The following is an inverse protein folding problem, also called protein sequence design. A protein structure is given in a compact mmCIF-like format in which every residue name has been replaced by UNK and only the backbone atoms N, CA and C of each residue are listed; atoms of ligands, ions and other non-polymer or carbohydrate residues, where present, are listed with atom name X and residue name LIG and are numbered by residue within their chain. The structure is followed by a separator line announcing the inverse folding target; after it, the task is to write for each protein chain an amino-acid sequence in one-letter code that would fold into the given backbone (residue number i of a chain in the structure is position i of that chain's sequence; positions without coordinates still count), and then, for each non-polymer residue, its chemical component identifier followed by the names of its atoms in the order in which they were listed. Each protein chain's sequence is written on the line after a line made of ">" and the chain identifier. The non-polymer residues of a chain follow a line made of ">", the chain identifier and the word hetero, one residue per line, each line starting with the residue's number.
data_IF_879027506463
#
_entry.id   IF_879027506463
#
_cell.length_a   1.000
_cell.length_b   1.000
_cell.length_c   1.000
_cell.angle_alpha   90.00
_cell.angle_beta   90.00
_cell.angle_gamma   90.00
#
_symmetry.space_group_name_H-M   'P 1'
#
loop_
_entity.id
_entity.type
_entity.pdbx_description
1 polymer ?
#
# COMPACT_ATOMS: atom_id res chain seq x y z
N UNK A 1 -8.01 1.40 23.03
CA UNK A 1 -8.34 1.12 21.58
C UNK A 1 -7.24 1.04 21.25
N UNK A 2 -5.95 0.10 20.58
CA UNK A 2 -5.17 -0.04 19.71
C UNK A 2 -6.19 0.14 18.02
N UNK A 3 -6.43 1.45 17.72
CA UNK A 3 -6.77 1.49 16.53
C UNK A 3 -6.03 0.64 15.74
N UNK A 4 -6.40 -0.32 15.07
CA UNK A 4 -5.50 -1.37 13.86
C UNK A 4 -5.71 -0.60 12.85
N UNK A 5 -4.57 0.27 12.84
CA UNK A 5 -3.84 0.43 11.88
C UNK A 5 -3.77 -0.03 10.73
N UNK A 6 -4.64 -0.28 9.79
CA UNK A 6 -4.54 -0.72 8.19
C UNK A 6 -3.80 -0.16 7.81
N UNK A 7 -2.79 -0.83 7.09
CA UNK A 7 -2.08 0.12 5.92
C UNK A 7 -2.74 -0.53 4.51
N UNK A 8 -3.27 1.50 4.79
CA UNK A 8 -4.13 1.73 3.04
C UNK A 8 -2.62 1.63 2.08
N UNK A 9 -2.58 1.39 0.84
CA UNK A 9 -1.66 1.58 0.25
C UNK A 9 -2.30 2.68 -0.96
N UNK A 10 -2.05 3.78 -0.92
CA UNK A 10 -2.89 4.46 -2.33
C UNK A 10 -2.77 4.31 -3.37
N UNK A 11 -3.32 3.86 -4.28
CA UNK A 11 -3.47 3.82 -5.54
C UNK A 11 -3.16 4.77 -5.92
N UNK A 12 -1.80 5.32 -7.32
CA UNK A 12 -1.64 6.49 -7.97
C UNK A 12 -2.02 7.62 -8.06
N UNK A 13 -3.52 7.27 -8.74
CA UNK A 13 -4.58 7.63 -8.22
C UNK A 13 -5.28 8.39 -7.44
N UNK A 14 -5.46 7.96 -6.15
CA UNK A 14 -5.44 8.86 -4.73
C UNK A 14 -4.26 9.63 -4.18
N UNK A 15 -3.37 9.25 -5.22
CA UNK A 15 -2.08 10.24 -4.53
C UNK A 15 -1.75 11.38 -5.10
N UNK A 16 -2.38 11.54 -6.78
CA UNK A 16 -2.39 12.47 -7.26
C UNK A 16 -3.44 13.37 -7.10
N UNK A 17 -4.58 12.61 -6.74
CA UNK A 17 -5.99 13.80 -6.15
C UNK A 17 -5.52 14.35 -4.70
N UNK A 18 -4.60 13.87 -3.64
CA UNK A 18 -3.54 14.91 -2.42
C UNK A 18 -2.83 16.31 -2.89
N UNK A 19 -2.38 15.67 -4.13
CA UNK A 19 -1.49 16.96 -4.79
C UNK A 19 -2.40 18.27 -5.37
N UNK A 20 -1.35 19.76 -4.65
CA UNK A 20 -2.12 20.44 -5.02
C UNK A 20 -2.10 20.88 -7.16
N UNK A 21 -3.18 21.32 -7.38
CA UNK A 21 -3.51 21.61 -8.66
C UNK A 21 -2.37 22.23 -9.36
N UNK A 22 -1.74 23.60 -8.79
CA UNK A 22 -0.51 24.09 -9.31
C UNK A 22 0.81 22.82 -9.94
N UNK A 23 0.83 21.65 -8.77
CA UNK A 23 2.12 20.74 -8.90
C UNK A 23 1.42 19.99 -10.15
N UNK A 24 0.23 19.78 -10.67
CA UNK A 24 -0.40 19.03 -11.35
C UNK A 24 -0.72 19.68 -12.49
N UNK A 25 -0.92 20.93 -12.71
CA UNK A 25 -0.71 21.27 -13.87
C UNK A 25 1.01 21.72 -14.58
N UNK A 26 1.94 21.52 -13.83
CA UNK A 26 3.43 21.13 -14.04
C UNK A 26 3.41 19.84 -14.44
N UNK A 27 3.08 18.81 -13.39
CA UNK A 27 3.10 17.31 -13.64
C UNK A 27 2.76 16.82 -15.22
N UNK A 28 1.18 17.68 -15.38
CA UNK A 28 0.97 17.16 -16.68
C UNK A 28 1.58 17.86 -18.31
N UNK A 29 2.27 18.55 -17.72
CA UNK A 29 3.22 19.28 -18.95
C UNK A 29 4.23 18.34 -19.33
N UNK A 30 4.49 17.00 -18.77
CA UNK A 30 5.31 16.23 -19.08
C UNK A 30 4.62 15.17 -19.74
N UNK A 31 4.94 14.56 -20.69
CA UNK A 31 4.60 13.70 -21.19
C UNK A 31 3.94 12.11 -20.65
N UNK A 32 5.52 11.78 -20.30
CA UNK A 32 5.75 10.25 -19.33
C UNK A 32 4.28 10.69 -18.42
N UNK A 33 4.07 11.33 -17.49
CA UNK A 33 3.28 11.46 -16.63
C UNK A 33 1.80 11.18 -17.10
N UNK A 34 1.28 11.92 -18.20
CA UNK A 34 0.09 12.13 -18.70
C UNK A 34 -0.01 10.55 -19.37
N UNK A 35 1.13 9.94 -19.92
CA UNK A 35 0.74 8.35 -20.55
C UNK A 35 0.71 7.26 -18.88
N UNK A 36 1.22 7.66 -18.10
CA UNK A 36 1.38 6.82 -16.73
C UNK A 36 0.26 7.03 -15.93
N UNK A 37 -0.78 8.28 -15.99
CA UNK A 37 -1.76 8.09 -15.60
C UNK A 37 -2.68 7.78 -16.97
N UNK A 38 -3.01 8.14 -17.93
CA UNK A 38 -3.68 7.17 -19.10
C UNK A 38 -3.73 6.01 -18.51
N UNK A 39 -2.51 5.17 -18.41
CA UNK A 39 -2.68 3.50 -18.82
C UNK A 39 -3.45 3.22 -17.03
N UNK A 40 -3.33 4.08 -15.59
CA UNK A 40 -4.07 3.51 -14.46
C UNK A 40 -5.14 4.14 -14.47
N UNK A 41 -6.29 5.02 -16.06
CA UNK A 41 -7.72 5.23 -15.94
C UNK A 41 -8.19 3.78 -16.39
N UNK A 42 -9.58 3.33 -15.33
CA UNK A 42 -9.97 2.50 -15.88
C UNK A 42 -10.67 2.76 -17.26
N UNK A 43 -11.34 1.84 -18.20
CA UNK A 43 -11.96 1.38 -19.07
C UNK A 43 -12.52 2.21 -20.05
N UNK A 44 -13.14 2.55 -19.49
CA UNK A 44 -14.56 3.62 -19.63
C UNK A 44 -13.75 5.29 -19.22
N UNK A 45 -13.13 5.45 -18.54
CA UNK A 45 -12.32 6.95 -18.56
C UNK A 45 -11.33 6.77 -20.16
N UNK A 46 -10.24 6.32 -20.19
CA UNK A 46 -9.41 6.12 -21.28
C UNK A 46 -10.39 6.24 -22.88
N UNK A 47 -11.49 5.60 -22.68
CA UNK A 47 -12.40 5.99 -24.05
C UNK A 47 -12.70 7.54 -24.36
N UNK A 48 -13.29 8.18 -23.11
CA UNK A 48 -13.46 9.19 -22.71
C UNK A 48 -12.00 10.04 -23.05
N UNK A 49 -11.03 10.00 -22.63
CA UNK A 49 -9.79 10.75 -22.94
C UNK A 49 -9.57 10.89 -24.62
N UNK A 50 -9.50 9.21 -24.97
CA UNK A 50 -9.52 8.95 -26.11
C UNK A 50 -9.96 10.37 -27.27
N UNK A 51 -11.40 9.69 -27.23
CA UNK A 51 -12.97 10.91 -27.81
C UNK A 51 -12.66 12.49 -27.81
N UNK A 52 -12.01 12.90 -26.56
CA UNK A 52 -11.99 14.45 -26.57
C UNK A 52 -10.80 14.93 -26.78
N UNK A 53 -9.59 14.26 -27.03
CA UNK A 53 -8.08 14.18 -27.30
C UNK A 53 -8.07 14.94 -29.04
N UNK A 54 -9.05 14.45 -29.68
CA UNK A 54 -9.45 15.24 -30.79
C UNK A 54 -10.45 15.91 -31.12
N UNK A 55 -10.92 16.35 -30.18
CA UNK A 55 -11.64 17.40 -30.58
C UNK A 55 -11.78 19.22 -29.96
N UNK A 56 -11.53 20.21 -30.81
CA UNK A 56 -11.36 21.38 -30.71
C UNK A 56 -12.09 22.11 -29.99
N UNK A 57 -13.44 21.47 -29.52
CA UNK A 57 -14.62 22.13 -29.22
C UNK A 57 -15.08 21.18 -27.78
N UNK A 58 -15.40 21.92 -26.50
CA UNK A 58 -16.11 21.98 -25.11
C UNK A 58 -17.53 21.12 -25.55
N UNK A 59 -17.52 19.78 -25.19
CA UNK A 59 -18.84 18.66 -25.35
C UNK A 59 -19.29 18.71 -24.34
N UNK A 60 -20.74 19.31 -24.42
CA UNK A 60 -21.71 19.38 -23.50
C UNK A 60 -21.90 18.12 -22.14
N UNK A 61 -21.87 18.03 -21.27
CA UNK A 61 -21.73 16.87 -19.91
C UNK A 61 -23.15 16.19 -20.02
N UNK A 62 -23.88 16.81 -20.70
CA UNK A 62 -25.09 16.09 -21.11
C UNK A 62 -25.19 15.43 -22.27
N UNK A 63 -24.13 15.46 -22.82
CA UNK A 63 -23.58 14.47 -24.40
C UNK A 63 -22.93 13.19 -23.60
N UNK A 64 -21.71 13.38 -22.79
CA UNK A 64 -20.96 12.66 -22.51
C UNK A 64 -22.03 11.13 -21.68
N UNK A 65 -22.70 11.80 -20.60
CA UNK A 65 -23.60 11.02 -20.27
C UNK A 65 -24.49 10.08 -21.47
N UNK A 66 -24.79 10.38 -22.58
CA UNK A 66 -25.52 9.61 -23.20
C UNK A 66 -24.60 8.83 -24.32
N UNK A 67 -23.45 8.52 -23.80
CA UNK A 67 -22.37 7.75 -23.94
C UNK A 67 -22.23 6.30 -23.53
N UNK A 68 -22.38 6.03 -22.41
CA UNK A 68 -23.08 5.03 -21.52
C UNK A 68 -24.34 4.46 -21.18
N UNK A 69 -24.69 3.28 -21.68
CA UNK A 69 -25.98 2.99 -21.77
C UNK A 69 -26.90 2.89 -20.22
N UNK A 70 -27.38 2.74 -19.68
CA UNK A 70 -28.48 3.00 -18.87
C UNK A 70 -28.12 2.00 -17.36
N UNK A 71 -27.51 0.88 -17.74
CA UNK A 71 -27.31 0.13 -16.86
C UNK A 71 -26.16 0.24 -16.08
N UNK A 72 -24.96 1.11 -16.88
CA UNK A 72 -23.60 1.21 -16.17
C UNK A 72 -23.31 2.65 -15.69
N UNK A 73 -24.31 3.00 -15.41
CA UNK A 73 -23.94 5.16 -15.39
C UNK A 73 -23.44 4.95 -14.26
N UNK A 74 -23.59 4.40 -12.98
CA UNK A 74 -23.00 4.48 -11.74
C UNK A 74 -21.11 4.92 -11.93
N UNK A 75 -20.63 4.82 -12.91
CA UNK A 75 -19.15 4.89 -13.31
C UNK A 75 -19.70 6.10 -13.35
N UNK A 76 -19.68 7.28 -13.69
CA UNK A 76 -19.03 8.59 -14.15
C UNK A 76 -18.86 9.34 -13.60
N UNK A 77 -17.53 9.79 -14.00
CA UNK A 77 -16.47 10.57 -13.07
C UNK A 77 -16.39 11.74 -13.86
N UNK A 78 -17.03 12.53 -12.80
CA UNK A 78 -17.51 14.08 -13.03
C UNK A 78 -15.85 14.83 -14.17
N UNK A 79 -16.45 15.07 -15.58
CA UNK A 79 -15.35 15.61 -16.04
C UNK A 79 -15.26 16.98 -15.71
N UNK A 80 -14.48 17.55 -14.92
CA UNK A 80 -13.93 18.72 -14.09
C UNK A 80 -12.38 18.66 -14.12
N UNK A 81 -11.90 18.75 -15.19
CA UNK A 81 -10.76 19.53 -15.54
C UNK A 81 -10.36 19.29 -16.79
N UNK A 82 -10.70 20.78 -17.39
CA UNK A 82 -10.40 21.17 -19.48
C UNK A 82 -8.52 21.14 -19.40
N UNK A 83 -8.14 21.24 -18.47
CA UNK A 83 -6.46 21.48 -18.37
C UNK A 83 -5.58 20.21 -18.64
N UNK A 84 -5.40 20.25 -20.26
CA UNK A 84 -4.39 19.72 -21.25
C UNK A 84 -4.09 17.87 -20.86
N UNK A 85 -5.08 17.77 -20.88
CA UNK A 85 -4.07 16.02 -21.56
C UNK A 85 -4.21 16.11 -23.31
N UNK A 86 -3.22 16.87 -23.60
CA UNK A 86 -2.68 16.81 -24.89
C UNK A 86 -1.44 15.43 -24.92
N UNK A 87 -2.06 14.31 -25.22
CA UNK A 87 -1.45 12.97 -25.06
C UNK A 87 -0.92 13.34 -26.90
N UNK A 88 0.25 13.09 -27.08
CA UNK A 88 0.65 12.62 -28.13
C UNK A 88 1.53 11.54 -28.18
N UNK A 89 0.29 10.37 -28.41
CA UNK A 89 1.01 8.99 -27.92
C UNK A 89 2.03 8.61 -28.60
N UNK A 90 2.73 8.98 -29.84
CA UNK A 90 3.73 7.85 -30.21
C UNK A 90 4.57 8.92 -30.79
N UNK A 91 5.34 9.90 -30.06
CA UNK A 91 6.09 10.53 -30.50
C UNK A 91 7.31 10.36 -29.25
N UNK A 92 6.68 10.02 -27.70
CA UNK A 92 7.57 10.50 -26.69
C UNK A 92 8.32 8.80 -26.35
N UNK A 93 8.11 7.60 -26.74
CA UNK A 93 8.77 6.43 -26.94
C UNK A 93 10.26 6.47 -28.06
N UNK A 94 9.87 6.91 -28.44
CA UNK A 94 11.15 6.91 -30.01
C UNK A 94 11.57 8.34 -29.86
N UNK A 95 11.69 9.43 -29.24
CA UNK A 95 12.27 10.45 -28.89
C UNK A 95 13.52 9.86 -27.62
N UNK A 96 13.16 9.78 -26.69
CA UNK A 96 14.15 9.32 -25.31
C UNK A 96 14.57 8.02 -25.85
N UNK A 97 13.94 7.38 -26.48
CA UNK A 97 14.97 5.93 -27.01
C UNK A 97 16.27 6.10 -27.61
N UNK A 98 16.69 7.22 -27.83
CA UNK A 98 17.35 8.12 -28.98
C UNK A 98 18.65 8.57 -28.54
N UNK A 99 18.51 9.00 -26.80
CA UNK A 99 19.48 9.67 -26.23
C UNK A 99 20.49 8.66 -25.77
N UNK A 100 20.32 7.75 -25.70
CA UNK A 100 21.04 6.42 -25.25
C UNK A 100 22.36 6.02 -27.01
N UNK A 101 21.84 7.05 -27.74
CA UNK A 101 22.77 6.11 -28.84
C UNK A 101 24.08 6.86 -29.02
N UNK A 102 24.18 8.20 -28.13
CA UNK A 102 24.93 8.87 -27.98
C UNK A 102 26.31 8.51 -27.56
N UNK A 103 26.53 7.16 -26.80
CA UNK A 103 27.65 6.95 -26.24
C UNK A 103 28.27 5.84 -26.69
N UNK A 104 27.77 4.82 -26.92
CA UNK A 104 28.00 4.07 -28.29
C UNK A 104 27.84 3.17 -27.30
N UNK A 105 28.16 1.35 -28.05
CA UNK A 105 28.03 0.27 -27.19
C UNK A 105 28.41 0.04 -25.84
N UNK A 106 27.85 -0.62 -24.88
CA UNK A 106 28.31 -1.25 -23.64
C UNK A 106 29.28 -1.97 -23.48
N UNK A 107 30.51 -2.21 -23.60
CA UNK A 107 31.28 -3.21 -23.29
C UNK A 107 31.00 -4.54 -22.21
N UNK A 108 30.14 -4.15 -21.40
CA UNK A 108 29.73 -4.43 -20.10
C UNK A 108 28.26 -4.94 -19.85
N UNK A 109 27.61 -4.71 -20.97
CA UNK A 109 26.17 -4.63 -21.09
C UNK A 109 25.77 -5.79 -20.64
N UNK A 110 24.66 -5.72 -19.03
CA UNK A 110 24.41 -6.70 -18.76
C UNK A 110 22.90 -7.30 -19.25
N UNK A 111 23.12 -8.83 -19.03
CA UNK A 111 21.52 -9.70 -19.58
C UNK A 111 20.37 -9.83 -18.31
N UNK A 112 19.07 -9.14 -18.92
CA UNK A 112 18.21 -8.90 -18.42
C UNK A 112 17.91 -10.23 -17.00
N UNK A 113 18.20 -11.43 -17.09
CA UNK A 113 18.51 -12.74 -15.72
C UNK A 113 19.53 -11.90 -14.98
N UNK A 114 20.27 -11.50 -15.22
CA UNK A 114 21.18 -10.97 -14.45
C UNK A 114 20.93 -9.80 -13.51
N UNK A 115 19.95 -8.95 -14.15
CA UNK A 115 19.33 -7.73 -13.89
C UNK A 115 18.30 -7.82 -12.95
N UNK A 116 17.44 -8.71 -13.34
CA UNK A 116 16.19 -8.97 -12.70
C UNK A 116 16.96 -9.95 -10.91
N UNK A 117 18.04 -11.09 -11.33
CA UNK A 117 18.58 -11.66 -10.01
C UNK A 117 19.23 -10.11 -8.58
N UNK A 118 19.90 -9.36 -9.86
CA UNK A 118 20.22 -7.85 -8.39
C UNK A 118 19.24 -7.51 -7.96
N UNK A 119 18.19 -7.22 -8.83
CA UNK A 119 17.06 -6.02 -8.39
C UNK A 119 16.18 -6.75 -6.93
N UNK A 120 15.99 -8.47 -7.03
CA UNK A 120 15.04 -9.09 -6.05
C UNK A 120 16.32 -9.24 -4.99
N UNK A 121 17.73 -9.13 -5.50
CA UNK A 121 18.73 -9.82 -3.94
C UNK A 121 18.85 -8.26 -3.49
N UNK A 122 18.74 -7.14 -4.07
CA UNK A 122 18.61 -6.03 -3.20
C UNK A 122 17.41 -5.33 -2.39
N UNK A 123 16.26 -5.91 -3.33
CA UNK A 123 14.33 -6.05 -1.93
C UNK A 123 14.96 -6.21 -1.21
N UNK A 124 15.16 -7.89 -0.92
CA UNK A 124 15.13 -9.00 -0.40
C UNK A 124 16.08 -8.68 1.02
N UNK A 125 17.34 -7.46 0.82
CA UNK A 125 17.80 -7.32 1.63
C UNK A 125 16.92 -5.96 2.67
N UNK A 126 16.45 -5.60 1.73
CA UNK A 126 15.87 -4.38 2.22
C UNK A 126 14.59 -5.12 3.53
N UNK A 127 13.98 -6.24 2.72
CA UNK A 127 12.65 -6.95 3.25
C UNK A 127 13.74 -7.93 5.07
N UNK A 128 14.70 -8.10 4.67
CA UNK A 128 15.53 -9.14 5.81
C UNK A 128 15.54 -8.64 6.92
N UNK A 129 16.16 -6.89 6.15
CA UNK A 129 16.63 -6.14 7.81
C UNK A 129 15.39 -6.01 8.67
N UNK A 130 13.95 -5.85 7.62
CA UNK A 130 12.92 -5.88 8.77
C UNK A 130 12.69 -6.65 9.92
N UNK A 131 12.77 -7.86 9.14
CA UNK A 131 12.56 -9.19 10.16
C UNK A 131 13.69 -9.60 11.18
N UNK A 132 14.54 -8.65 11.05
CA UNK A 132 15.88 -8.47 12.20
C UNK A 132 16.91 -9.45 11.66
N UNK A 133 17.36 -9.89 10.59
CA UNK A 133 18.56 -10.29 9.77
C UNK A 133 19.69 -9.30 10.48
N UNK A 134 20.61 -9.68 10.57
CA UNK A 134 22.04 -8.42 10.49
C UNK A 134 22.78 -7.89 9.33
N UNK A 135 21.58 -7.71 8.26
CA UNK A 135 21.77 -7.20 6.99
C UNK A 135 22.25 -5.80 6.77
N UNK A 136 23.84 -5.12 7.24
CA UNK A 136 23.68 -3.98 6.99
C UNK A 136 22.71 -2.53 5.74
N UNK A 137 21.80 -2.21 6.30
CA UNK A 137 21.58 -1.67 5.32
C UNK A 137 21.94 -0.01 5.81
N UNK A 138 21.74 0.87 4.61
CA UNK A 138 22.08 2.19 4.63
C UNK A 138 21.02 3.26 5.51
N UNK A 139 22.05 3.99 6.68
CA UNK A 139 21.35 4.72 7.42
C UNK A 139 19.73 5.77 6.91
N UNK A 140 20.40 6.23 5.70
CA UNK A 140 18.84 6.87 5.21
C UNK A 140 17.97 6.15 4.95
N UNK A 141 17.67 5.00 4.36
CA UNK A 141 16.91 3.78 4.52
C UNK A 141 16.06 3.24 5.63
N UNK A 142 17.26 2.67 6.77
CA UNK A 142 16.62 2.38 8.02
C UNK A 142 15.59 3.82 8.46
N UNK A 143 16.09 5.22 8.73
CA UNK A 143 15.08 6.57 8.87
C UNK A 143 14.14 6.22 7.82
N UNK A 144 14.07 6.11 6.22
CA UNK A 144 12.57 6.05 5.89
C UNK A 144 12.02 4.93 6.12
N UNK A 145 12.29 3.75 6.46
CA UNK A 145 10.99 2.96 7.18
C UNK A 145 11.22 3.38 8.75
N UNK A 146 11.52 3.89 9.35
CA UNK A 146 10.55 4.58 10.80
C UNK A 146 10.21 5.81 10.56
N UNK A 147 10.34 6.58 9.23
CA UNK A 147 9.51 7.48 8.88
C UNK A 147 8.45 7.07 8.48
N UNK A 148 8.29 6.16 7.63
CA UNK A 148 7.38 5.49 7.15
C UNK A 148 6.44 4.51 7.94
N UNK A 149 6.80 4.69 9.29
CA UNK A 149 5.98 3.95 10.43
C UNK A 149 5.61 2.33 10.82
N UNK A 150 6.48 1.75 9.84
CA UNK A 150 6.97 0.67 9.15
C UNK A 150 7.92 -0.29 10.63
N UNK A 151 9.43 0.37 10.46
CA UNK A 151 9.81 0.15 11.68
C UNK A 151 9.89 1.14 12.96
N UNK A 152 9.67 0.79 14.35
CA UNK A 152 10.84 1.35 15.33
C UNK A 152 11.86 1.64 16.04
N UNK A 153 12.10 2.67 16.87
CA UNK A 153 13.72 2.77 17.14
C UNK A 153 13.47 3.18 18.72
N UNK A 154 13.62 2.67 19.59
CA UNK A 154 13.79 3.00 20.62
C UNK A 154 15.09 3.29 20.97
N UNK A 155 15.76 4.31 22.07
CA UNK A 155 17.13 4.98 22.08
C UNK A 155 17.78 3.98 22.45
N UNK A 156 18.74 3.33 22.17
CA UNK A 156 19.93 2.17 22.37
C UNK A 156 19.51 0.82 21.62
N UNK A 157 18.13 0.81 21.71
CA UNK A 157 18.29 -0.67 20.85
C UNK A 157 17.84 -0.85 19.63
N UNK A 158 18.22 -2.26 19.05
CA UNK A 158 18.03 -2.42 17.45
C UNK A 158 16.10 -2.00 16.98
N UNK A 159 16.20 -1.40 16.04
CA UNK A 159 14.77 -1.19 15.50
C UNK A 159 13.71 -2.45 15.47
N UNK A 160 12.69 -2.65 15.89
CA UNK A 160 11.74 -3.86 15.48
C UNK A 160 10.81 -3.42 14.88
N UNK A 161 10.29 -3.97 14.64
CA UNK A 161 9.33 -4.28 13.52
C UNK A 161 7.75 -3.60 14.23
N UNK A 162 6.99 -2.85 13.23
CA UNK A 162 5.81 -2.41 13.87
C UNK A 162 4.53 -3.24 12.96
N UNK A 163 2.89 -3.17 13.61
CA UNK A 163 2.28 -3.89 13.00
C UNK A 163 1.60 -3.53 11.76
N UNK A 164 2.05 -2.60 11.52
CA UNK A 164 1.96 -2.08 10.47
C UNK A 164 3.41 -2.36 9.22
N UNK A 165 4.53 -2.74 9.55
CA UNK A 165 5.52 -2.93 8.83
C UNK A 165 5.11 -4.71 8.72
N UNK A 166 4.45 -5.62 10.17
CA UNK A 166 3.96 -6.78 9.59
C UNK A 166 3.02 -7.18 8.42
N UNK A 167 2.53 -5.75 8.50
CA UNK A 167 1.41 -6.02 7.00
C UNK A 167 1.96 -5.97 5.65
N UNK A 168 3.12 -4.59 5.84
CA UNK A 168 3.30 -4.42 5.04
C UNK A 168 4.63 -5.61 3.95
N UNK A 169 5.17 -6.40 5.09
CA UNK A 169 5.64 -7.59 4.67
C UNK A 169 5.17 -9.12 3.90
N UNK A 170 3.56 -8.76 4.32
CA UNK A 170 2.67 -9.89 3.36
C UNK A 170 2.04 -8.86 2.27
N UNK A 171 2.00 -8.03 1.99
CA UNK A 171 1.98 -7.58 0.60
C UNK A 171 2.74 -8.09 -0.73
N UNK A 172 2.37 -7.91 -1.54
CA UNK A 172 2.62 -8.31 -3.06
C UNK A 172 3.61 -7.09 -3.46
N UNK A 173 4.87 -7.77 -3.68
CA UNK A 173 6.09 -6.75 -4.63
C UNK A 173 5.89 -6.15 -4.93
N UNK A 174 4.99 -5.12 -6.46
CA UNK A 174 4.43 -4.34 -6.88
C UNK A 174 3.50 -3.51 -5.78
N UNK A 175 3.03 -3.58 -4.66
CA UNK A 175 2.33 -2.78 -3.94
C UNK A 175 3.41 -2.77 -2.57
N UNK A 176 4.22 -3.29 -2.07
CA UNK A 176 5.51 -2.63 -1.38
C UNK A 176 6.27 -1.75 -2.18
N UNK A 177 6.41 -2.18 -3.01
CA UNK A 177 7.76 -0.96 -4.04
C UNK A 177 7.05 0.25 -3.89
N UNK A 178 5.51 0.38 -4.47
CA UNK A 178 4.81 1.18 -4.22
C UNK A 178 4.48 2.09 -3.48
N UNK A 179 3.90 1.57 -2.53
CA UNK A 179 3.96 2.15 -0.69
C UNK A 179 5.38 2.69 -0.34
N UNK A 180 6.61 2.07 -0.29
CA UNK A 180 7.79 2.52 -0.10
C UNK A 180 7.82 3.93 -0.80
N UNK A 181 8.20 3.74 -1.95
CA UNK A 181 7.90 5.01 -2.80
C UNK A 181 7.33 6.18 -2.66
N UNK A 182 5.95 5.85 -1.97
CA UNK A 182 5.02 7.08 -1.85
C UNK A 182 5.34 7.48 -0.42
N UNK A 183 6.19 6.69 0.20
CA UNK A 183 6.32 7.61 1.60
C UNK A 183 8.01 7.44 1.12
N UNK A 184 8.81 7.55 0.56
CA UNK A 184 9.96 8.45 0.12
C UNK A 184 9.62 9.82 -0.79
N UNK A 185 8.62 9.84 -1.70
CA UNK A 185 8.18 11.08 -2.04
C UNK A 185 7.01 12.09 -0.94
N UNK A 186 7.02 11.35 -0.18
CA UNK A 186 6.43 12.80 1.09
C UNK A 186 7.80 13.01 2.05
N UNK A 187 8.32 12.22 2.25
CA UNK A 187 9.96 13.27 2.28
C UNK A 187 11.03 13.56 1.42
N UNK A 188 10.42 14.07 0.17
CA UNK A 188 11.74 14.81 -0.50
C UNK A 188 11.43 15.76 -0.97
N UNK A 189 10.73 16.47 -0.42
CA UNK A 189 10.38 17.94 -0.08
C UNK A 189 10.99 18.44 0.98
N UNK A 190 10.89 17.68 2.16
CA UNK A 190 12.13 18.14 3.64
C UNK A 190 13.26 17.95 2.85
N UNK A 191 13.74 16.69 1.96
CA UNK A 191 15.41 16.57 1.24
C UNK A 191 15.74 18.07 0.19
N UNK A 192 14.93 18.87 0.19
CA UNK A 192 14.67 19.40 -0.91
C UNK A 192 14.74 19.28 -2.46
N UNK A 193 14.27 18.51 -2.49
CA UNK A 193 13.78 18.02 -3.74
C UNK A 193 12.80 18.28 -4.95
N UNK A 194 12.41 18.63 -6.06
CA UNK A 194 11.55 19.09 -6.52
C UNK A 194 11.00 18.36 -6.53
N UNK A 195 9.67 17.54 -6.38
CA UNK A 195 8.55 16.79 -6.60
C UNK A 195 8.32 16.79 -8.06
N UNK A 196 7.83 18.03 -8.71
CA UNK A 196 7.97 17.28 -9.99
C UNK A 196 8.78 16.46 -10.76
N UNK A 197 10.16 16.76 -10.62
CA UNK A 197 11.07 16.75 -11.42
C UNK A 197 10.93 14.55 -11.08
N UNK A 198 10.96 14.07 -9.74
CA UNK A 198 11.04 12.83 -8.97
C UNK A 198 10.10 11.58 -9.40
N UNK A 199 8.97 13.19 -9.94
CA UNK A 199 7.39 12.07 -10.46
C UNK A 199 7.86 11.80 -11.65
N UNK A 200 8.08 12.55 -12.61
CA UNK A 200 8.18 12.74 -13.94
C UNK A 200 9.10 11.58 -14.39
N UNK A 201 10.23 11.77 -13.74
CA UNK A 201 11.49 10.49 -13.63
C UNK A 201 10.90 9.54 -13.56
N UNK A 202 10.23 9.09 -12.42
CA UNK A 202 9.40 7.63 -11.99
C UNK A 202 8.54 7.18 -13.09
N UNK A 203 8.03 7.69 -13.33
CA UNK A 203 7.18 7.69 -15.09
C UNK A 203 7.77 6.85 -16.08
N UNK A 204 8.51 8.48 -16.32
CA UNK A 204 9.59 8.03 -17.72
C UNK A 204 10.45 6.46 -17.19
N UNK A 205 10.89 6.11 -16.18
CA UNK A 205 11.49 5.20 -15.75
C UNK A 205 10.54 3.80 -16.10
N UNK A 206 8.90 3.99 -15.67
CA UNK A 206 8.21 2.88 -15.97
C UNK A 206 7.97 2.45 -17.21
N UNK A 207 8.21 3.39 -18.62
CA UNK A 207 8.31 3.21 -19.83
C UNK A 207 9.49 2.71 -20.19
N UNK A 208 10.66 3.01 -19.76
CA UNK A 208 12.08 2.32 -20.35
C UNK A 208 12.07 1.14 -20.81
N UNK A 209 12.71 0.26 -22.08
CA UNK A 209 12.83 -0.87 -21.86
C UNK A 209 13.86 -1.56 -21.69
N UNK A 210 13.70 -2.59 -20.94
CA UNK A 210 14.80 -3.59 -20.57
C UNK A 210 15.45 -3.89 -20.95
N UNK A 211 17.16 -4.03 -20.73
CA UNK A 211 17.99 -3.81 -21.28
C UNK A 211 18.92 -3.04 -22.01
N UNK A 212 17.84 -2.45 -21.74
CA UNK A 212 18.70 -0.94 -22.64
C UNK A 212 19.78 -0.10 -21.61
N UNK A 213 20.57 0.55 -21.76
CA UNK A 213 21.09 1.57 -21.25
C UNK A 213 20.59 2.90 -21.45
N UNK A 214 20.45 3.96 -20.42
CA UNK A 214 20.42 5.03 -20.49
C UNK A 214 21.37 6.16 -19.95
N UNK A 215 21.60 7.42 -20.47
CA UNK A 215 22.32 8.19 -20.01
C UNK A 215 21.91 8.68 -18.64
N UNK A 216 22.73 9.35 -18.29
CA UNK A 216 22.73 10.24 -16.94
C UNK A 216 22.97 12.15 -17.34
N UNK A 217 23.35 12.01 -18.89
CA UNK A 217 23.90 13.63 -18.74
C UNK A 217 22.50 14.02 -18.96
N UNK A 218 22.34 15.58 -18.29
CA UNK A 218 21.95 16.03 -18.42
C UNK A 218 20.69 16.23 -17.24
N UNK A 219 21.25 15.21 -16.20
CA UNK A 219 20.35 15.75 -14.98
C UNK A 219 20.39 16.15 -13.95
N UNK A 220 19.25 16.82 -12.99
CA UNK A 220 19.73 17.82 -12.49
C UNK A 220 20.73 17.27 -11.03
N UNK A 221 20.82 17.61 -10.12
CA UNK A 221 21.77 16.97 -8.50
C UNK A 221 20.74 16.25 -7.90
N UNK A 222 19.42 16.97 -7.92
CA UNK A 222 18.11 16.18 -7.11
C UNK A 222 17.91 15.19 -7.83
N UNK A 223 18.23 14.75 -9.36
CA UNK A 223 17.59 13.14 -10.00
C UNK A 223 18.80 12.66 -9.28
N UNK A 224 20.04 12.93 -9.85
CA UNK A 224 21.16 12.29 -9.51
C UNK A 224 21.37 11.49 -8.13
N UNK A 225 20.95 12.13 -7.31
CA UNK A 225 20.47 11.72 -6.04
C UNK A 225 19.56 10.67 -5.77
N UNK A 226 18.43 11.06 -6.11
CA UNK A 226 17.25 9.96 -6.50
C UNK A 226 17.34 8.43 -6.67
N UNK A 227 18.50 8.85 -8.01
CA UNK A 227 18.82 7.97 -8.49
C UNK A 227 19.95 7.09 -7.69
N UNK A 228 20.96 7.46 -7.26
CA UNK A 228 21.48 6.69 -6.15
C UNK A 228 20.83 5.64 -4.88
N UNK A 229 19.32 6.29 -4.48
CA UNK A 229 18.19 5.75 -3.79
C UNK A 229 17.86 4.83 -4.36
N UNK A 230 17.61 4.97 -5.72
CA UNK A 230 16.40 4.24 -6.78
C UNK A 230 17.66 2.91 -6.76
N UNK A 231 19.01 3.19 -6.75
CA UNK A 231 20.60 2.18 -7.20
C UNK A 231 20.28 1.07 -5.62
N UNK A 232 19.97 1.55 -4.66
CA UNK A 232 19.98 1.31 -3.33
C UNK A 232 18.32 0.50 -3.19
N UNK A 233 17.47 0.56 -3.14
CA UNK A 233 16.12 -0.33 -3.59
C UNK A 233 16.16 -1.12 -4.34
N UNK A 234 17.41 -1.04 -5.82
CA UNK A 234 17.11 -2.22 -6.52
C UNK A 234 16.42 -2.09 -8.11
N UNK A 235 15.40 -0.75 -8.07
CA UNK A 235 14.91 -0.04 -9.06
C UNK A 235 15.92 0.38 -10.33
N UNK A 236 17.29 0.50 -10.57
CA UNK A 236 18.14 0.85 -11.02
C UNK A 236 19.49 -0.07 -11.08
N UNK A 237 20.08 -0.35 -11.84
CA UNK A 237 21.42 -0.78 -11.73
C UNK A 237 22.12 0.29 -12.29
N UNK A 238 23.56 0.74 -11.48
CA UNK A 238 24.39 1.08 -11.92
C UNK A 238 25.88 0.25 -11.57
N UNK A 239 26.91 0.24 -12.24
CA UNK A 239 28.28 -0.48 -12.22
C UNK A 239 28.61 0.15 -11.50
N UNK A 240 28.58 1.66 -11.38
CA UNK A 240 29.38 2.64 -10.27
C UNK A 240 28.66 3.60 -10.23
N UNK A 241 28.58 4.17 -8.48
CA UNK A 241 27.89 5.49 -8.00
C UNK A 241 28.33 6.61 -9.51
N UNK A 242 29.46 6.71 -9.88
CA UNK A 242 29.41 7.95 -10.83
C UNK A 242 29.36 7.45 -12.10
N UNK A 243 28.35 6.65 -12.59
CA UNK A 243 28.71 6.31 -14.14
C UNK A 243 27.72 6.72 -15.23
N UNK A 244 27.87 7.25 -15.99
CA UNK A 244 26.96 8.20 -16.40
C UNK A 244 25.76 7.13 -17.47
N UNK A 245 26.42 5.82 -17.18
CA UNK A 245 24.60 4.92 -17.73
C UNK A 245 24.13 4.34 -16.55
N UNK A 246 22.84 4.21 -16.92
CA UNK A 246 22.35 3.32 -15.76
C UNK A 246 20.83 2.26 -16.24
N UNK A 247 21.37 1.07 -16.12
CA UNK A 247 19.66 0.39 -16.35
C UNK A 247 18.75 0.05 -15.25
N UNK A 248 17.60 0.43 -16.05
CA UNK A 248 16.22 -0.13 -15.33
C UNK A 248 15.98 -1.69 -15.34
N UNK A 249 15.38 -2.01 -14.54
CA UNK A 249 15.17 -3.38 -13.37
C UNK A 249 13.70 -3.77 -13.54
N UNK A 250 13.15 -4.86 -13.97
CA UNK A 250 11.52 -5.25 -14.08
C UNK A 250 11.00 -5.09 -13.10
N UNK A 251 11.77 -4.64 -11.48
CA UNK A 251 10.69 -3.74 -10.51
C UNK A 251 10.47 -2.24 -10.74
N UNK A 252 11.32 -1.64 -11.23
CA UNK A 252 10.75 0.11 -11.71
C UNK A 252 9.61 -0.39 -12.58
N UNK A 253 9.66 -0.87 -13.68
CA UNK A 253 8.43 -0.80 -14.90
C UNK A 253 7.32 -1.77 -13.79
N UNK A 254 7.60 -2.67 -13.11
CA UNK A 254 6.43 -3.25 -12.73
C UNK A 254 5.72 -2.46 -11.69
N UNK A 255 6.56 -1.40 -11.28
CA UNK A 255 6.46 -0.17 -10.01
C UNK A 255 4.99 0.48 -10.74
N UNK A 256 4.87 0.53 -11.98
CA UNK A 256 4.02 1.63 -12.51
C UNK A 256 3.05 0.82 -13.17
N UNK A 257 3.31 -0.38 -13.44
CA UNK A 257 2.19 -1.49 -13.95
C UNK A 257 1.14 -2.03 -13.36
N UNK A 258 1.70 -2.39 -12.41
CA UNK A 258 0.66 -2.75 -10.94
C UNK A 258 0.52 -3.89 -10.92
N UNK A 259 1.11 -4.71 -11.83
CA UNK A 259 1.40 -6.25 -12.18
C UNK A 259 2.90 -6.85 -11.90
N UNK A 260 2.81 -7.51 -10.63
CA UNK A 260 3.66 -8.73 -10.59
C UNK A 260 3.48 -9.85 -10.83
N UNK A 261 4.41 -10.70 -12.05
CA UNK A 261 4.47 -11.97 -12.44
C UNK A 261 5.45 -12.82 -11.90
N UNK A 262 5.19 -12.81 -10.52
CA UNK A 262 6.39 -13.61 -9.41
C UNK A 262 5.58 -14.76 -9.54
N UNK A 263 5.66 -15.84 -10.15
CA UNK A 263 5.86 -17.41 -10.15
C UNK A 263 5.17 -17.75 -8.40
N UNK A 264 3.93 -18.29 -8.06
CA UNK A 264 3.62 -18.58 -6.57
C UNK A 264 4.51 -19.73 -6.36
N UNK A 265 4.78 -20.11 -5.00
CA UNK A 265 5.47 -20.98 -4.77
C UNK A 265 4.65 -21.87 -3.71
N UNK A 266 3.42 -21.66 -3.01
CA UNK A 266 2.80 -21.68 -2.07
C UNK A 266 1.53 -23.10 -2.38
N UNK A 267 1.51 -24.13 -1.85
CA UNK A 267 0.24 -25.03 -1.57
C UNK A 267 -0.52 -25.61 -0.73
N UNK A 268 -1.49 -24.99 -0.25
CA UNK A 268 -2.36 -25.74 1.06
C UNK A 268 -3.76 -26.20 0.55
N UNK A 269 -3.61 -27.12 1.53
CA UNK A 269 -4.02 -28.41 1.78
C UNK A 269 -4.98 -28.37 3.02
N UNK A 270 -6.27 -29.00 2.65
CA UNK A 270 -7.83 -28.51 3.70
C UNK A 270 -7.38 -29.34 5.17
N UNK A 271 -6.08 -30.03 5.24
CA UNK A 271 -5.51 -30.36 6.76
C UNK A 271 -4.68 -29.48 7.52
N UNK A 272 -4.85 -28.26 6.87
CA UNK A 272 -3.66 -27.16 7.25
C UNK A 272 -2.41 -26.92 7.01
N UNK A 273 -2.07 -28.02 6.38
CA UNK A 273 -0.69 -28.38 5.99
C UNK A 273 0.07 -27.00 4.70
N UNK A 274 0.71 -26.45 4.95
CA UNK A 274 1.13 -25.91 3.68
C UNK A 274 2.38 -26.12 3.49
N UNK A 275 2.37 -26.08 1.99
CA UNK A 275 3.59 -26.88 1.44
C UNK A 275 4.30 -25.32 0.32
N UNK A 276 4.91 -25.09 0.91
CA UNK A 276 6.34 -23.63 0.20
C UNK A 276 7.62 -24.36 -0.31
N UNK A 277 7.37 -24.53 -1.78
CA UNK A 277 8.56 -24.67 -2.58
C UNK A 277 9.96 -23.60 -2.73
N UNK A 278 10.10 -22.96 -1.21
CA UNK A 278 11.23 -22.31 -1.73
C UNK A 278 12.49 -22.42 -1.18
N UNK A 279 13.98 -21.99 -1.41
CA UNK A 279 14.81 -21.79 -0.65
C UNK A 279 15.56 -20.35 -0.10
N UNK A 280 14.58 -19.83 -0.51
CA UNK A 280 14.66 -18.12 0.41
C UNK A 280 14.66 -17.93 1.96
N UNK A 281 15.15 -17.56 2.51
CA UNK A 281 15.25 -17.34 4.17
C UNK A 281 14.25 -16.17 4.19
N UNK A 282 13.67 -15.19 3.37
CA UNK A 282 13.19 -14.46 3.64
C UNK A 282 11.78 -15.16 4.02
N UNK A 283 11.12 -15.57 2.33
CA UNK A 283 10.06 -16.60 2.31
C UNK A 283 9.61 -17.39 3.34
N UNK A 284 10.89 -18.46 3.88
CA UNK A 284 10.31 -18.76 4.96
C UNK A 284 9.87 -18.46 6.06
N UNK A 285 10.83 -17.12 6.45
CA UNK A 285 9.93 -16.10 7.68
C UNK A 285 8.87 -15.41 7.40
N UNK A 286 8.49 -15.53 6.49
CA UNK A 286 7.22 -14.77 6.25
C UNK A 286 6.28 -15.61 6.48
N UNK A 287 6.21 -17.33 5.60
CA UNK A 287 5.36 -17.77 6.06
C UNK A 287 5.52 -18.37 8.01
N UNK A 288 6.25 -18.82 8.40
CA UNK A 288 6.91 -18.89 9.61
C UNK A 288 6.04 -17.44 11.10
N UNK A 289 5.74 -16.41 10.38
CA UNK A 289 4.96 -15.43 11.21
C UNK A 289 3.85 -16.11 11.26
N UNK A 290 2.72 -16.90 10.73
CA UNK A 290 1.41 -17.00 10.57
C UNK A 290 0.98 -18.38 10.53
N UNK A 291 2.16 -19.28 10.79
CA UNK A 291 2.45 -20.98 10.63
C UNK A 291 3.43 -21.40 11.57
N UNK A 292 3.16 -22.45 12.04
CA UNK A 292 4.35 -23.15 12.61
C UNK A 292 4.60 -24.13 11.83
N UNK A 293 6.61 -24.00 11.43
CA UNK A 293 7.10 -24.81 10.83
C UNK A 293 7.64 -26.32 11.53
N UNK A 294 7.13 -27.14 10.50
CA UNK A 294 7.37 -28.64 11.07
C UNK A 294 8.66 -29.27 10.39
N UNK A 295 8.74 -29.11 9.28
CA UNK A 295 10.22 -29.59 8.18
C UNK A 295 10.58 -28.41 7.39
N UNK A 296 12.15 -28.60 7.08
CA UNK A 296 12.65 -27.95 6.15
C UNK A 296 13.49 -28.65 5.23
N UNK A 297 13.06 -28.89 4.07
CA UNK A 297 13.90 -29.72 3.62
C UNK A 297 14.53 -28.53 2.47
N UNK A 298 15.74 -29.07 1.68
CA UNK A 298 16.78 -28.01 0.69
C UNK A 298 15.89 -27.14 0.00
N UNK A 299 14.36 -27.64 -0.56
CA UNK A 299 13.66 -26.71 -1.63
C UNK A 299 12.00 -26.91 -0.89
N UNK A 300 11.95 -27.50 -0.25
CA UNK A 300 10.73 -27.58 0.79
C UNK A 300 10.38 -27.06 1.72
N UNK A 301 9.44 -26.35 2.14
CA UNK A 301 9.10 -26.17 3.15
C UNK A 301 7.74 -26.54 3.90
N UNK A 302 7.74 -27.22 4.72
CA UNK A 302 6.32 -28.07 5.31
C UNK A 302 5.77 -27.09 6.98
N UNK A 303 4.92 -26.60 6.27
CA UNK A 303 4.04 -25.84 7.88
C UNK A 303 3.20 -25.95 7.98
N UNK A 304 2.43 -25.54 9.35
CA UNK A 304 0.88 -26.17 9.25
C UNK A 304 0.61 -24.59 10.29
N UNK A 305 -0.93 -24.36 9.33
CA UNK A 305 -1.57 -23.58 10.14
C UNK A 305 -2.09 -23.98 11.52
N UNK A 306 -1.84 -23.31 12.64
CA UNK A 306 -2.54 -23.64 13.92
C UNK A 306 -3.48 -22.28 14.54
N UNK A 307 -4.25 -22.69 15.04
CA UNK A 307 -5.15 -21.81 15.99
C UNK A 307 -4.11 -20.96 16.72
N UNK A 308 -3.00 -21.38 17.60
CA UNK A 308 -2.82 -20.29 18.35
C UNK A 308 -1.35 -19.88 16.95
N UNK A 309 -0.65 -20.05 16.01
CA UNK A 309 0.05 -19.34 15.58
C UNK A 309 -1.01 -18.35 14.82
N UNK A 310 -1.83 -18.60 14.12
CA UNK A 310 -2.59 -17.57 13.55
C UNK A 310 -3.36 -16.36 14.60
N UNK A 311 -3.42 -17.26 15.76
CA UNK A 311 -4.05 -15.92 16.75
C UNK A 311 -2.65 -14.81 17.15
N UNK A 312 -1.69 -15.50 17.34
CA UNK A 312 -0.13 -14.74 17.31
C UNK A 312 0.11 -13.78 16.72
N UNK A 313 -0.33 -14.01 15.08
CA UNK A 313 0.27 -13.16 13.66
C UNK A 313 -1.04 -12.21 14.60
N UNK A 314 -2.14 -12.38 15.05
CA UNK A 314 -3.11 -11.60 14.86
C UNK A 314 -2.89 -10.33 16.01
N UNK A 315 -2.38 -10.92 16.94
CA UNK A 315 -1.56 -9.96 17.77
C UNK A 315 -0.36 -9.19 17.42
N UNK A 316 0.37 -9.60 16.74
CA UNK A 316 1.21 -8.78 16.21
C UNK A 316 0.50 -7.58 15.16
N UNK A 317 -0.90 -7.74 14.47
CA UNK A 317 -1.53 -6.79 14.16
C UNK A 317 -1.39 -7.70 12.56
N UNK A 318 -1.80 -8.67 12.23
CA UNK A 318 -1.63 -9.11 10.93
C UNK A 318 -3.05 -9.37 10.86
N UNK A 319 -4.21 -9.08 9.87
CA UNK A 319 -5.65 -9.74 9.61
C UNK A 319 -5.52 -11.04 9.04
N UNK A 320 -6.30 -11.83 9.38
CA UNK A 320 -7.30 -12.88 8.33
C UNK A 320 -7.09 -12.72 6.52
N UNK A 321 -7.46 -11.36 6.37
CA UNK A 321 -7.52 -11.18 4.85
C UNK A 321 -6.01 -11.06 4.46
N UNK A 322 -5.67 -10.08 5.18
CA UNK A 322 -3.81 -10.16 4.69
C UNK A 322 -3.42 -11.80 4.58
N UNK A 323 -3.55 -12.38 5.50
CA UNK A 323 -3.14 -14.13 5.14
C UNK A 323 -3.54 -14.63 4.30
N UNK A 324 -5.34 -14.39 3.98
CA UNK A 324 -5.31 -14.98 2.91
C UNK A 324 -5.16 -14.43 1.40
N UNK A 325 -5.09 -13.19 1.36
CA UNK A 325 -4.30 -12.22 -0.08
C UNK A 325 -3.06 -13.06 -0.19
N UNK A 326 -1.93 -12.86 1.02
CA UNK A 326 -0.53 -14.07 0.68
C UNK A 326 -0.63 -14.94 0.29
N UNK A 327 -1.68 -15.83 0.99
CA UNK A 327 -2.08 -17.15 0.33
C UNK A 327 -1.90 -17.14 -1.17
N UNK A 328 -3.20 -16.52 -1.51
CA UNK A 328 -3.66 -16.24 -2.75
C UNK A 328 -2.58 -15.89 -3.84
N UNK A 329 -1.85 -14.29 -3.08
CA UNK A 329 -1.14 -14.13 -4.32
C UNK A 329 0.38 -15.05 -4.67
N UNK A 330 0.46 -15.26 -4.02
CA UNK A 330 1.77 -16.58 -4.16
C UNK A 330 1.40 -18.06 -3.99
N UNK A 331 0.15 -18.27 -4.25
CA UNK A 331 -0.41 -19.60 -4.99
C UNK A 331 0.78 -20.32 -6.23
N UNK A 332 0.98 -21.80 -6.00
CA UNK A 332 1.20 -22.36 -7.01
C UNK A 332 0.70 -22.60 -7.85
N UNK A 333 1.34 -22.62 -9.69
CA UNK A 333 0.14 -22.88 -10.37
C UNK A 333 -0.50 -24.10 -10.65
N UNK A 334 -0.13 -24.80 -10.03
CA UNK A 334 -1.21 -26.24 -9.41
C UNK A 334 -2.63 -25.83 -8.72
N UNK A 335 -2.58 -24.68 -7.91
CA UNK A 335 -3.09 -24.64 -7.05
C UNK A 335 -4.08 -23.26 -7.92
N UNK A 336 -3.52 -22.77 -8.76
CA UNK A 336 -4.75 -21.58 -9.70
C UNK A 336 -5.33 -22.34 -10.40
N UNK A 337 -4.98 -23.18 -11.15
CA UNK A 337 -5.94 -24.31 -12.14
C UNK A 337 -7.34 -24.86 -11.17
N UNK A 338 -7.00 -25.00 -9.53
CA UNK A 338 -7.99 -25.11 -9.06
C UNK A 338 -9.11 -23.61 -8.95
N UNK A 339 -10.85 -23.97 -8.67
CA UNK A 339 -11.40 -22.86 -8.49
C UNK A 339 -12.76 -23.61 -7.34
N UNK A 340 -12.64 -22.91 -6.15
CA UNK A 340 -11.72 -21.68 -5.79
C UNK A 340 -10.45 -22.23 -5.81
N UNK A 341 -9.20 -20.82 -6.04
CA UNK A 341 -7.78 -20.92 -6.01
C UNK A 341 -7.55 -21.80 -4.07
N UNK A 342 -8.16 -21.49 -3.29
CA UNK A 342 -7.96 -21.64 -1.72
C UNK A 342 -9.39 -22.38 -1.40
N UNK A 343 -8.94 -23.72 -0.40
CA UNK A 343 -10.16 -24.15 -0.07
C UNK A 343 -10.78 -23.37 0.56
N UNK A 344 -12.01 -23.28 0.68
CA UNK A 344 -13.41 -22.71 1.40
C UNK A 344 -12.91 -22.72 2.84
N UNK A 345 -13.08 -23.79 3.02
CA UNK A 345 -12.61 -24.61 4.38
C UNK A 345 -11.06 -23.62 5.87
N UNK A 346 -10.61 -23.70 5.08
CA UNK A 346 -9.12 -22.76 5.15
C UNK A 346 -9.17 -21.43 5.79
N UNK A 347 -9.96 -21.13 4.78
CA UNK A 347 -10.12 -19.57 4.16
C UNK A 347 -11.01 -18.89 5.54
N UNK A 348 -12.29 -19.78 5.26
CA UNK A 348 -13.20 -19.27 6.95
C UNK A 348 -12.53 -19.97 8.01
N UNK A 349 -11.92 -20.51 8.40
CA UNK A 349 -11.20 -20.71 9.42
C UNK A 349 -10.15 -20.00 10.19
N UNK A 350 -9.53 -18.97 9.14
CA UNK A 350 -8.78 -18.56 9.25
C UNK A 350 -9.85 -17.16 9.88
N UNK A 351 -10.52 -16.72 9.03
CA UNK A 351 -11.78 -15.53 9.62
C UNK A 351 -12.31 -15.94 10.78
N UNK A 352 -12.39 -17.23 11.31
CA UNK A 352 -13.18 -17.52 12.35
C UNK A 352 -12.24 -17.43 13.55
N UNK A 353 -10.90 -17.68 13.40
CA UNK A 353 -9.62 -17.81 14.35
C UNK A 353 -9.83 -15.62 14.62
N UNK A 354 -9.96 -15.07 13.86
CA UNK A 354 -9.93 -14.31 14.19
C UNK A 354 -10.68 -13.34 14.84
N UNK A 355 -12.30 -13.69 14.85
CA UNK A 355 -13.52 -13.37 15.37
C UNK A 355 -13.67 -13.57 16.89
N UNK A 356 -12.88 -15.35 16.80
CA UNK A 356 -12.82 -15.34 18.13
C UNK A 356 -11.73 -14.72 18.93
N UNK A 357 -10.98 -13.94 18.78
CA UNK A 357 -10.33 -12.94 19.39
C UNK A 357 -11.19 -11.50 19.62
N UNK A 358 -12.08 -11.12 18.43
CA UNK A 358 -12.88 -10.03 18.37
C UNK A 358 -14.52 -10.16 19.33
N UNK A 359 -14.39 -11.14 20.31
CA UNK A 359 -15.85 -11.57 20.73
C UNK A 359 -16.17 -10.41 22.20
N UNK A 360 -14.84 -9.54 22.62
CA UNK A 360 -15.32 -8.60 23.54
C UNK A 360 -14.66 -7.48 22.85
N UNK A 361 -15.61 -6.44 22.77
CA UNK A 361 -15.27 -4.56 22.89
C UNK A 361 -15.35 -4.70 23.98
N UNK A 362 -13.98 -3.56 24.27
CA UNK A 362 -13.72 -3.18 25.38
C UNK A 362 -14.34 -1.37 25.05
N UNK A 363 -15.31 -0.77 25.99
CA UNK A 363 -15.42 0.25 25.58
C UNK A 363 -15.64 0.97 27.15
N UNK A 364 -14.96 1.80 27.47
CA UNK A 364 -14.59 2.73 28.70
C UNK A 364 -15.60 3.53 29.15
N UNK A 365 -16.31 3.77 30.07
CA UNK A 365 -17.12 4.55 30.29
C UNK A 365 -17.40 4.42 31.73
N UNK A 366 -18.41 5.96 32.14
CA UNK A 366 -18.87 5.76 33.69
C UNK A 366 -20.51 5.08 33.48
N UNK A 367 -20.46 4.46 34.83
CA UNK A 367 -21.68 4.20 35.24
C UNK A 367 -22.30 5.02 36.10
N UNK A 368 -23.89 5.81 35.62
CA UNK A 368 -25.05 6.28 36.31
C UNK A 368 -26.05 5.16 36.81
N UNK A 369 -26.00 5.26 38.32
CA UNK A 369 -27.27 4.48 38.54
C UNK A 369 -27.51 5.18 40.04
N UNK A 370 -28.52 4.60 40.24
CA UNK A 370 -29.31 5.02 41.58
C UNK A 370 -30.43 6.36 41.43
N UNK A 371 -30.59 6.58 40.61
CA UNK A 371 -32.28 7.71 39.97
C UNK A 371 -33.26 7.48 40.74
N UNK A 372 -33.14 8.09 41.49
CA UNK A 372 -34.46 8.86 42.24
C UNK A 372 -36.17 8.24 41.60
N UNK A 373 -36.36 9.35 40.26
CA UNK A 373 -37.37 9.15 39.67
C UNK A 373 -37.11 8.50 38.31
N UNK A 374 -38.27 8.32 37.28
CA UNK A 374 -38.37 7.36 36.39
C UNK A 374 -38.30 8.96 35.23
N UNK A 375 -38.30 9.87 35.50
CA UNK A 375 -38.16 11.34 34.62
C UNK A 375 -37.45 11.97 34.64
N UNK A 376 -35.75 11.61 36.16
CA UNK A 376 -34.87 12.06 36.13
C UNK A 376 -34.02 11.54 34.79
N UNK A 377 -34.17 10.15 35.26
CA UNK A 377 -33.54 8.67 34.21
C UNK A 377 -33.70 9.35 32.47
N UNK A 378 -34.57 9.55 32.19
CA UNK A 378 -35.23 9.82 31.08
C UNK A 378 -34.89 11.23 30.19
N UNK A 379 -34.48 12.01 31.23
CA UNK A 379 -34.10 13.57 30.90
C UNK A 379 -32.37 13.35 30.70
N UNK A 380 -31.93 12.49 31.53
CA UNK A 380 -30.49 12.48 31.58
C UNK A 380 -30.04 11.75 30.37
N UNK A 381 -30.68 10.95 30.00
CA UNK A 381 -30.44 9.89 29.03
C UNK A 381 -30.37 10.77 27.80
N UNK A 382 -31.75 11.16 27.39
CA UNK A 382 -32.46 12.05 26.27
C UNK A 382 -31.27 13.12 25.84
N UNK A 383 -30.65 13.60 27.32
CA UNK A 383 -29.22 14.36 27.04
C UNK A 383 -28.25 14.14 26.54
N UNK A 384 -28.08 12.57 27.26
CA UNK A 384 -26.91 11.69 26.71
C UNK A 384 -26.87 11.30 25.62
N UNK A 385 -27.69 10.99 25.00
CA UNK A 385 -28.36 10.72 23.45
C UNK A 385 -28.25 11.64 22.72
N UNK A 386 -28.16 12.76 22.75
CA UNK A 386 -28.46 14.09 21.68
C UNK A 386 -26.73 14.40 21.72
N UNK A 387 -26.36 14.01 22.61
CA UNK A 387 -25.17 14.99 22.48
C UNK A 387 -24.33 13.56 21.75
N UNK A 388 -24.93 12.48 21.54
CA UNK A 388 -23.89 11.19 20.64
C UNK A 388 -23.36 10.18 22.18
N UNK A 389 -22.91 10.79 23.48
CA UNK A 389 -22.05 10.35 24.93
C UNK A 389 -22.95 9.09 24.99
N UNK A 390 -24.14 8.24 24.93
CA UNK A 390 -24.50 7.17 25.34
C UNK A 390 -24.25 6.23 24.37
N UNK A 391 -23.59 5.62 25.52
CA UNK A 391 -23.05 3.74 25.26
C UNK A 391 -24.22 2.54 25.47
N UNK A 392 -24.49 2.52 26.50
CA UNK A 392 -25.77 1.40 27.09
C UNK A 392 -26.69 1.87 28.06
N UNK A 393 -27.70 1.51 28.11
CA UNK A 393 -28.61 2.23 28.70
C UNK A 393 -29.46 0.68 29.50
N UNK A 394 -30.51 0.26 30.74
CA UNK A 394 -31.36 -0.22 30.77
C UNK A 394 -31.91 0.49 31.38
N UNK A 395 -33.14 0.60 31.17
CA UNK A 395 -34.50 1.39 31.32
C UNK A 395 -35.38 0.77 32.40
N UNK A 396 -34.99 -0.85 33.00
CA UNK A 396 -35.73 -1.49 33.96
C UNK A 396 -34.88 -1.03 35.10
N UNK A 397 -34.11 -1.23 35.35
CA UNK A 397 -33.08 -0.59 36.39
C UNK A 397 -32.40 1.01 36.50
N UNK A 398 -32.79 1.13 35.32
CA UNK A 398 -32.38 2.97 35.21
C UNK A 398 -31.04 3.07 35.82
N UNK A 399 -30.30 2.19 34.92
CA UNK A 399 -28.89 2.57 34.42
C UNK A 399 -28.69 2.76 33.08
N UNK A 400 -27.72 3.24 33.31
CA UNK A 400 -27.12 4.39 32.02
C UNK A 400 -25.61 4.57 31.93
N UNK A 401 -24.87 3.84 30.68
CA UNK A 401 -23.26 4.39 30.84
C UNK A 401 -23.28 5.40 29.57
N UNK A 402 -21.90 6.30 30.07
CA UNK A 402 -21.45 7.08 28.93
C UNK A 402 -20.17 6.87 28.89
N UNK A 403 -19.44 7.88 27.91
CA UNK A 403 -18.70 7.78 27.05
C UNK A 403 -17.41 8.55 28.54
N UNK A 404 -16.13 8.73 28.85
CA UNK A 404 -15.56 8.83 29.67
C UNK A 404 -15.05 10.61 29.45
N UNK A 405 -15.53 10.71 27.85
CA UNK A 405 -15.38 11.93 27.55
C UNK A 405 -16.75 13.00 27.59
N UNK A 406 -17.94 12.51 27.32
CA UNK A 406 -19.36 12.93 27.53
C UNK A 406 -19.38 13.14 28.79
N UNK A 407 -18.82 12.50 29.98
CA UNK A 407 -19.05 12.95 31.72
C UNK A 407 -18.93 13.94 32.07
N UNK A 408 -18.36 14.56 31.92
CA UNK A 408 -18.28 16.42 31.99
C UNK A 408 -19.59 16.87 32.10
N UNK A 409 -20.02 16.88 30.58
CA UNK A 409 -20.91 17.44 29.77
C UNK A 409 -22.24 17.34 30.74
N UNK A 410 -22.97 15.65 30.75
CA UNK A 410 -23.82 14.94 31.57
C UNK A 410 -23.70 15.59 33.03
N UNK A 411 -22.76 15.71 33.34
CA UNK A 411 -22.64 16.10 34.84
C UNK A 411 -22.98 17.65 35.11
N UNK A 412 -22.68 18.29 34.11
CA UNK A 412 -22.82 19.67 34.45
C UNK A 412 -24.35 19.84 33.90
N UNK A 413 -24.69 19.06 33.23
CA UNK A 413 -26.11 19.53 32.44
C UNK A 413 -27.30 19.07 34.12
N UNK A 414 -26.87 17.80 34.80
CA UNK A 414 -27.44 17.44 35.53
C UNK A 414 -27.76 18.32 36.95
N UNK A 415 -26.18 18.93 37.47
CA UNK A 415 -25.91 19.85 38.26
C UNK A 415 -26.73 21.35 38.47
N UNK A 416 -26.87 21.64 36.92
CA UNK A 416 -28.34 23.17 36.46
C UNK A 416 -29.44 22.68 37.01
N UNK A 417 -29.69 21.56 35.93
CA UNK A 417 -31.21 20.92 36.82
C UNK A 417 -31.81 20.94 38.50
N UNK A 418 -30.57 20.31 39.00
CA UNK A 418 -30.89 20.27 40.38
C UNK A 418 -30.72 21.50 40.73
N UNK A 419 -30.08 22.59 40.50
CA UNK A 419 -29.93 24.11 41.12
C UNK A 419 -31.25 25.00 40.62
N UNK A 420 -32.14 24.42 39.65
CA UNK A 420 -33.67 25.10 38.67
C UNK A 420 -34.90 24.14 39.60
N UNK A 421 -34.85 23.16 40.67
CA UNK A 421 -35.27 22.90 40.98
C UNK A 421 -34.82 23.26 42.77
#
# INVERSE_FOLDING_TARGET
>A
MKLRVQLQCKNLHEYLRELNPEILDRLYNHPATCLAVYRELPSLAKNYVMRMLFLDQPLPQAAVALWVQKNSQRLVLCPGDKHALQINPIQTSAQWADEGSSLGPDRHARDIESLDRYAMERWEVILQFMVGSPSAVSQDLAQLLIQAGLMRSEAGEAPYITSAGFQFLLLDTASQLWYFTLQYLKTAQSRGMDLVEILSFLFQLSFSTLGRDYSVEGMSESLLTFLQHLREFGLVFQRKRKSRRYYPTRLAITLAAGVTTNGGFIVVETNYRLYAYTDSELQIALVALFSEMLYRFSNVVVAQLTRESVQQAIANGITAQQIIHFLRTRAHPVLLTQTPVLPPTITDQIRLWELERDRLQFTEGVLYNQFLSQADFEVLRDRAQGLGCLVWQDVAHRVMVVTSHGHSEVKRFWKRQRSHI
#
